data_IF_060740105827
#
_entry.id   IF_060740105827
#
_cell.length_a   1.000
_cell.length_b   1.000
_cell.length_c   1.000
_cell.angle_alpha   90.00
_cell.angle_beta   90.00
_cell.angle_gamma   90.00
#
_symmetry.space_group_name_H-M   'P 1'
#
loop_
_entity.id
_entity.type
_entity.pdbx_description
1 polymer ?
#
# COMPACT_ATOMS: atom_id res chain seq x y z
N UNK A 1 7.46 -25.87 -12.67
CA UNK A 1 6.68 -24.48 -12.75
C UNK A 1 4.99 -24.64 -13.03
N UNK A 2 4.21 -24.28 -12.43
CA UNK A 2 2.73 -24.30 -12.24
C UNK A 2 1.89 -23.88 -13.00
N UNK A 3 2.16 -23.75 -14.22
CA UNK A 3 1.18 -23.00 -15.06
C UNK A 3 -0.08 -22.90 -14.86
N UNK A 4 -0.53 -21.92 -15.15
CA UNK A 4 -2.00 -21.63 -15.06
C UNK A 4 -3.24 -20.68 -13.53
N UNK A 5 -4.06 -20.74 -13.85
CA UNK A 5 -4.83 -19.77 -13.27
C UNK A 5 -4.54 -19.94 -11.51
N UNK A 6 -4.08 -19.10 -10.98
CA UNK A 6 -3.32 -18.53 -9.44
C UNK A 6 -4.54 -19.22 -8.10
N UNK A 7 -5.79 -18.75 -8.43
CA UNK A 7 -6.78 -18.94 -7.55
C UNK A 7 -7.14 -20.35 -7.39
N UNK A 8 -7.44 -21.30 -8.44
CA UNK A 8 -7.26 -22.90 -8.61
C UNK A 8 -6.36 -23.50 -8.40
N UNK A 9 -5.41 -22.94 -8.43
CA UNK A 9 -3.61 -23.46 -8.43
C UNK A 9 -3.68 -23.10 -6.46
N UNK A 10 -3.81 -22.45 -6.02
CA UNK A 10 -4.11 -21.98 -4.45
C UNK A 10 -4.64 -23.06 -3.99
N UNK A 11 -5.62 -23.44 -4.65
CA UNK A 11 -7.32 -24.24 -3.60
C UNK A 11 -6.75 -25.36 -3.81
N UNK A 12 -5.89 -26.14 -4.97
CA UNK A 12 -5.62 -27.86 -5.18
C UNK A 12 -4.45 -27.76 -4.20
N UNK A 13 -3.62 -26.51 -4.05
CA UNK A 13 -2.67 -26.73 -3.04
C UNK A 13 -2.80 -27.11 -1.54
N UNK A 14 -4.32 -26.22 -1.50
CA UNK A 14 -4.56 -26.24 -0.20
C UNK A 14 -5.26 -27.55 0.77
N UNK A 15 -6.03 -27.99 -0.65
CA UNK A 15 -6.89 -29.60 -0.37
C UNK A 15 -5.37 -30.71 -0.28
N UNK A 16 -4.28 -30.79 -0.80
CA UNK A 16 -3.30 -31.39 -0.38
C UNK A 16 -2.48 -31.47 1.09
N UNK A 17 -2.80 -29.98 1.92
CA UNK A 17 -1.87 -30.13 3.28
C UNK A 17 -3.54 -29.81 4.31
N UNK A 18 -3.42 -30.37 5.23
CA UNK A 18 -4.33 -30.97 6.34
C UNK A 18 -3.82 -29.90 7.41
N UNK A 19 -2.43 -29.97 7.72
CA UNK A 19 -2.16 -28.72 8.75
C UNK A 19 -0.63 -27.81 8.58
N UNK A 20 -0.81 -26.89 8.80
CA UNK A 20 0.64 -26.07 8.45
C UNK A 20 1.67 -26.92 9.05
N UNK A 21 2.73 -27.51 7.72
CA UNK A 21 4.11 -27.46 8.71
C UNK A 21 5.18 -27.17 8.81
N UNK A 22 5.19 -26.70 10.42
CA UNK A 22 6.15 -25.42 10.59
C UNK A 22 7.39 -25.96 11.60
N UNK A 23 8.03 -26.06 10.76
CA UNK A 23 9.79 -27.14 11.37
C UNK A 23 10.20 -25.75 12.37
N UNK A 24 11.29 -26.12 13.26
CA UNK A 24 11.84 -25.13 13.76
C UNK A 24 12.52 -24.04 13.37
N UNK A 25 13.08 -24.49 12.21
CA UNK A 25 14.17 -23.36 11.65
C UNK A 25 13.34 -22.21 10.88
N UNK A 26 11.64 -22.81 10.65
CA UNK A 26 10.79 -21.66 10.25
C UNK A 26 9.98 -21.01 11.16
N UNK A 27 9.96 -21.45 12.53
CA UNK A 27 9.21 -20.83 13.38
C UNK A 27 10.43 -20.04 14.24
N UNK A 28 12.06 -19.96 13.88
CA UNK A 28 12.94 -18.85 14.17
C UNK A 28 13.07 -18.15 12.87
N UNK A 29 12.96 -18.36 11.86
CA UNK A 29 13.13 -17.54 10.93
C UNK A 29 12.08 -16.59 11.01
N UNK A 30 10.81 -17.12 10.90
CA UNK A 30 9.68 -16.04 11.37
C UNK A 30 9.49 -15.21 11.98
N UNK A 31 10.28 -15.98 13.64
CA UNK A 31 10.47 -14.92 14.73
C UNK A 31 11.51 -13.30 14.06
N UNK A 32 12.40 -13.67 13.59
CA UNK A 32 13.47 -12.88 13.22
C UNK A 32 12.64 -11.86 11.76
N UNK A 33 12.07 -12.10 11.47
CA UNK A 33 11.12 -11.20 10.24
C UNK A 33 9.72 -10.84 11.46
N UNK A 34 9.19 -11.28 12.65
CA UNK A 34 8.24 -10.35 13.10
C UNK A 34 9.25 -9.06 14.04
N UNK A 35 10.27 -9.69 14.49
CA UNK A 35 11.29 -8.57 14.97
C UNK A 35 11.70 -7.44 14.16
N UNK A 36 11.95 -7.77 12.71
CA UNK A 36 12.04 -6.57 11.65
C UNK A 36 11.20 -5.75 11.56
N UNK A 37 9.63 -6.37 11.42
CA UNK A 37 8.59 -5.47 11.26
C UNK A 37 8.11 -4.61 12.74
N UNK A 38 8.61 -5.27 13.84
CA UNK A 38 8.08 -4.65 14.89
C UNK A 38 9.02 -3.74 15.50
N UNK A 39 10.47 -3.50 14.50
CA UNK A 39 11.03 -2.31 15.16
C UNK A 39 10.45 -0.74 14.54
N UNK A 40 10.07 -0.29 15.35
CA UNK A 40 9.43 0.71 15.17
C UNK A 40 10.07 2.23 15.07
N UNK A 41 11.40 2.50 15.57
CA UNK A 41 11.58 3.77 15.74
C UNK A 41 12.42 4.16 14.91
N UNK A 42 12.06 4.46 12.85
CA UNK A 42 12.87 5.41 12.66
C UNK A 42 12.89 6.98 13.40
N UNK A 43 13.67 7.32 13.98
CA UNK A 43 13.66 8.63 14.27
C UNK A 43 13.49 10.15 13.19
N UNK A 44 12.75 10.71 13.28
CA UNK A 44 12.29 11.52 12.51
C UNK A 44 13.06 12.55 13.07
N UNK A 45 13.63 13.53 12.02
CA UNK A 45 13.98 14.57 12.21
C UNK A 45 13.14 16.32 12.21
N UNK A 46 12.71 16.29 13.24
CA UNK A 46 12.01 17.58 12.94
C UNK A 46 12.78 18.64 12.43
N UNK A 47 12.58 19.59 11.47
CA UNK A 47 12.84 20.79 10.76
C UNK A 47 11.91 21.60 11.23
N UNK A 48 12.35 22.83 11.69
CA UNK A 48 11.13 24.25 11.68
C UNK A 48 10.16 23.73 10.17
N UNK A 49 9.19 24.39 10.69
CA UNK A 49 7.73 24.42 8.99
C UNK A 49 8.20 23.16 8.33
N UNK A 50 8.55 22.29 8.19
CA UNK A 50 8.83 21.18 7.88
C UNK A 50 8.15 19.75 8.04
N UNK A 51 7.45 18.96 7.65
CA UNK A 51 7.03 17.75 7.83
C UNK A 51 8.34 16.22 7.21
N UNK A 52 8.66 15.85 8.02
CA UNK A 52 9.07 14.39 7.79
C UNK A 52 8.17 13.26 6.71
N UNK A 53 8.66 12.73 5.80
CA UNK A 53 8.09 12.20 5.31
C UNK A 53 7.32 11.17 5.89
N UNK A 54 8.16 10.27 6.44
CA UNK A 54 7.75 9.14 7.72
C UNK A 54 6.22 9.77 8.29
N UNK A 55 6.53 10.80 8.82
CA UNK A 55 5.06 11.54 9.65
C UNK A 55 3.97 11.98 8.91
N UNK A 56 3.74 11.99 7.69
CA UNK A 56 2.86 11.87 6.92
C UNK A 56 2.24 10.43 6.49
N UNK A 57 2.93 9.58 6.31
CA UNK A 57 2.77 8.26 5.91
C UNK A 57 2.14 7.90 7.36
N UNK A 58 2.97 7.78 8.90
CA UNK A 58 2.15 7.46 10.03
C UNK A 58 0.68 8.14 10.21
N UNK A 59 0.49 9.32 9.94
CA UNK A 59 -0.50 10.11 10.19
C UNK A 59 -1.30 9.45 9.20
N UNK A 60 -1.09 9.08 8.05
CA UNK A 60 -2.20 8.14 7.22
C UNK A 60 -2.47 6.89 7.66
N UNK A 61 -1.61 6.02 7.94
CA UNK A 61 -1.89 4.93 8.45
C UNK A 61 -2.71 4.76 9.22
N UNK A 62 -2.66 5.94 10.46
CA UNK A 62 -3.88 5.73 11.77
C UNK A 62 -5.04 6.49 11.67
N UNK A 63 -4.95 7.00 10.37
CA UNK A 63 -6.02 8.00 10.02
C UNK A 63 -7.03 6.88 8.45
N UNK A 64 -6.50 5.86 8.56
CA UNK A 64 -7.20 4.78 7.33
C UNK A 64 -7.58 3.33 7.92
N UNK A 65 -8.76 3.28 7.44
CA UNK A 65 -9.13 1.85 8.25
C UNK A 65 -9.16 0.84 6.55
N UNK A 66 -8.92 -0.52 7.09
CA UNK A 66 -8.54 -1.79 5.97
C UNK A 66 -9.99 -1.39 4.92
N UNK A 67 -10.83 -0.99 5.02
CA UNK A 67 -12.15 -0.86 3.91
C UNK A 67 -11.75 0.48 3.25
N UNK A 68 -10.90 1.67 3.40
CA UNK A 68 -10.53 2.44 2.72
C UNK A 68 -9.92 2.19 1.39
N UNK A 69 -9.70 2.92 0.30
CA UNK A 69 -8.56 2.74 -0.89
C UNK A 69 -7.66 3.96 -0.82
N UNK A 70 -6.04 3.42 -0.94
CA UNK A 70 -5.51 4.35 -1.01
C UNK A 70 -4.58 4.19 -2.45
N UNK A 71 -5.03 5.42 -3.05
CA UNK A 71 -4.37 5.34 -4.70
C UNK A 71 -2.73 6.36 -4.47
N UNK A 72 -2.00 5.69 -4.97
CA UNK A 72 -0.75 6.50 -4.87
C UNK A 72 0.22 6.38 -6.26
N UNK A 73 0.64 7.89 -6.08
CA UNK A 73 1.28 8.34 -7.69
C UNK A 73 2.82 8.24 -7.29
N UNK A 74 3.64 8.50 -8.31
CA UNK A 74 4.96 8.01 -8.27
C UNK A 74 5.52 9.17 -7.94
N UNK A 75 6.97 9.22 -6.82
CA UNK A 75 7.79 10.08 -6.55
C UNK A 75 8.72 9.62 -5.30
N UNK A 76 9.36 10.51 -4.70
CA UNK A 76 9.84 9.77 -3.60
C UNK A 76 8.81 9.70 -2.53
N UNK A 77 7.54 9.98 -2.17
CA UNK A 77 6.62 10.30 -1.44
C UNK A 77 5.97 8.66 -1.77
N UNK A 78 6.16 7.82 -2.70
CA UNK A 78 5.90 6.60 -3.40
C UNK A 78 6.85 5.97 -2.48
N UNK A 79 8.06 5.97 -2.39
CA UNK A 79 8.81 5.08 -1.89
C UNK A 79 8.37 5.03 -0.05
N UNK A 80 8.22 5.88 0.60
CA UNK A 80 7.95 6.19 1.79
C UNK A 80 7.02 5.53 2.40
N UNK A 81 5.63 5.78 1.57
CA UNK A 81 4.19 5.03 1.35
C UNK A 81 4.44 3.62 1.29
N UNK A 82 5.33 2.87 0.21
CA UNK A 82 5.82 1.14 -0.30
C UNK A 82 7.13 0.44 1.20
N UNK A 83 7.30 1.69 1.83
CA UNK A 83 8.48 0.91 2.92
C UNK A 83 7.01 1.27 4.18
N UNK A 84 6.51 1.80 4.67
CA UNK A 84 6.09 2.40 5.98
C UNK A 84 4.59 2.35 5.73
N UNK A 85 3.65 2.25 5.05
CA UNK A 85 2.29 2.08 4.91
C UNK A 85 2.16 0.53 4.67
N UNK A 86 1.11 -0.10 5.64
CA UNK A 86 1.09 -1.34 5.55
C UNK A 86 -0.84 -1.30 5.49
N UNK A 87 -0.92 -2.65 4.54
CA UNK A 87 -1.87 -2.58 3.69
C UNK A 87 -2.23 -4.44 4.49
N UNK A 88 -3.38 -4.41 4.44
CA UNK A 88 -4.08 -5.58 5.64
C UNK A 88 -5.09 -6.41 4.54
N UNK A 89 -5.72 -5.75 3.79
CA UNK A 89 -6.43 -6.06 2.43
C UNK A 89 -6.18 -5.78 1.68
N UNK A 90 -6.65 -6.92 0.21
CA UNK A 90 -6.56 -6.50 -1.09
C UNK A 90 -7.26 -5.40 -1.56
N UNK A 91 -7.15 -4.45 -2.77
CA UNK A 91 -7.28 -3.46 -3.17
C UNK A 91 -7.44 -2.08 -2.01
N UNK A 92 -6.84 -2.05 -0.76
CA UNK A 92 -6.88 -1.17 -0.24
C UNK A 92 -5.61 -0.29 -0.62
N UNK A 93 -4.41 -0.77 -1.32
CA UNK A 93 -3.60 -0.07 -1.45
C UNK A 93 -3.32 0.11 -3.47
N UNK A 94 -3.35 1.29 -3.90
CA UNK A 94 -3.14 1.00 -5.34
C UNK A 94 -2.10 1.71 -5.78
N UNK A 95 -1.02 1.38 -6.09
CA UNK A 95 0.47 1.96 -6.71
C UNK A 95 1.02 1.32 -7.93
N UNK A 96 1.41 3.03 -8.77
CA UNK A 96 1.80 2.67 -9.87
C UNK A 96 3.29 2.40 -10.15
N UNK A 97 3.59 0.82 -9.98
CA UNK A 97 4.65 0.38 -10.12
C UNK A 97 5.46 -0.06 -11.92
N UNK A 98 4.79 -0.27 -12.35
CA UNK A 98 5.24 -1.31 -13.74
C UNK A 98 5.91 -0.33 -14.61
N UNK A 99 5.22 0.48 -15.02
CA UNK A 99 5.42 1.93 -15.43
C UNK A 99 5.67 3.19 -14.96
N UNK A 100 5.45 3.06 -13.77
CA UNK A 100 6.26 4.20 -12.81
C UNK A 100 5.29 5.54 -13.47
N UNK A 101 4.12 5.35 -13.39
CA UNK A 101 3.44 6.61 -14.15
C UNK A 101 2.58 7.89 -13.46
N UNK A 102 3.34 8.86 -13.84
CA UNK A 102 3.01 10.13 -13.01
C UNK A 102 1.27 11.05 -13.39
N UNK A 103 1.04 11.03 -12.59
CA UNK A 103 -0.29 11.37 -12.26
C UNK A 103 -1.04 10.58 -12.27
N UNK A 104 -1.41 8.88 -12.08
CA UNK A 104 -2.33 8.36 -11.92
C UNK A 104 -3.45 7.99 -11.02
N UNK A 105 -2.63 9.27 -9.78
CA UNK A 105 -3.55 8.50 -8.31
C UNK A 105 -4.54 9.07 -8.21
N UNK A 106 -4.85 10.72 -8.43
CA UNK A 106 -6.63 11.28 -8.37
C UNK A 106 -7.25 10.80 -9.36
N UNK A 107 -6.90 10.13 -10.71
CA UNK A 107 -7.88 8.83 -11.80
C UNK A 107 -8.48 8.10 -10.71
N UNK A 108 -7.26 7.41 -10.29
CA UNK A 108 -7.53 6.37 -9.77
C UNK A 108 -8.16 6.80 -8.35
N UNK A 109 -8.61 7.39 -7.93
CA UNK A 109 -9.49 7.88 -6.36
C UNK A 109 -10.47 7.91 -7.43
N UNK A 110 -10.61 8.77 -8.13
CA UNK A 110 -12.01 9.15 -8.84
C UNK A 110 -12.92 7.71 -9.03
N UNK A 111 -11.91 7.23 -10.34
CA UNK A 111 -12.46 5.69 -10.47
C UNK A 111 -12.74 4.72 -9.26
N UNK A 112 -11.98 4.78 -8.26
CA UNK A 112 -12.44 3.86 -6.70
C UNK A 112 -13.32 4.25 -5.87
N UNK A 113 -14.18 5.97 -6.20
CA UNK A 113 -14.89 5.98 -5.45
C UNK A 113 -16.30 5.58 -6.26
N UNK A 114 -16.50 6.21 -7.53
CA UNK A 114 -17.56 5.42 -8.50
C UNK A 114 -17.39 3.37 -8.19
N UNK A 115 -16.68 3.39 -8.16
CA UNK A 115 -17.04 1.85 -8.42
C UNK A 115 -17.21 1.25 -7.06
N UNK A 116 -16.91 1.61 -5.42
CA UNK A 116 -16.78 1.55 -4.03
C UNK A 116 -18.02 2.77 -3.73
N UNK A 117 -19.29 2.94 -3.64
CA UNK A 117 -19.57 3.94 -3.11
C UNK A 117 -19.75 3.74 -1.74
N UNK A 118 -19.76 5.02 -0.95
CA UNK A 118 -19.76 5.03 0.38
C UNK A 118 -18.71 4.53 1.26
N UNK A 119 -17.19 4.04 0.25
CA UNK A 119 -16.15 4.05 1.11
C UNK A 119 -15.44 5.18 0.79
N UNK A 120 -14.20 5.68 2.22
CA UNK A 120 -13.75 6.85 1.48
C UNK A 120 -12.23 6.68 1.17
N UNK A 121 -11.98 7.36 0.13
CA UNK A 121 -10.74 6.95 -1.03
C UNK A 121 -9.53 8.64 -0.57
N UNK A 122 -8.79 7.73 -0.53
CA UNK A 122 -7.73 8.39 -0.54
C UNK A 122 -6.19 8.59 -1.59
N UNK A 123 -6.33 9.89 -2.58
CA UNK A 123 -5.13 10.32 -3.20
C UNK A 123 -4.09 10.39 -2.74
N UNK A 124 -2.90 9.76 -2.85
CA UNK A 124 -1.35 10.36 -2.39
C UNK A 124 -0.91 10.76 -4.15
N UNK A 125 -0.64 12.25 -3.92
CA UNK A 125 0.56 12.39 -4.77
C UNK A 125 1.57 13.62 -4.37
N UNK A 126 2.52 13.59 -5.62
CA UNK A 126 3.58 15.35 -5.45
C UNK A 126 2.98 15.88 -6.41
N UNK A 127 3.43 17.07 -5.69
CA UNK A 127 3.46 18.09 -6.57
C UNK A 127 3.21 17.80 -8.14
N UNK A 128 4.29 17.49 -8.98
CA UNK A 128 4.60 17.40 -10.00
C UNK A 128 3.43 15.95 -10.57
N UNK A 129 3.30 15.05 -10.09
CA UNK A 129 2.21 14.05 -10.37
C UNK A 129 1.06 14.17 -10.33
N UNK A 130 0.69 15.50 -9.39
CA UNK A 130 -0.72 15.81 -9.00
C UNK A 130 -1.07 16.85 -10.25
N UNK A 131 -0.07 17.41 -10.53
CA UNK A 131 -0.46 18.89 -11.83
C UNK A 131 -0.40 17.95 -13.05
N UNK A 132 -0.09 16.74 -13.32
CA UNK A 132 -0.60 16.14 -14.65
C UNK A 132 -1.76 15.73 -14.31
N UNK A 133 -2.58 15.56 -13.69
CA UNK A 133 -4.17 15.51 -13.53
C UNK A 133 -4.85 16.07 -13.00
N UNK A 134 -4.54 17.46 -12.56
CA UNK A 134 -5.01 18.59 -11.22
C UNK A 134 -6.49 18.57 -11.95
N UNK A 135 -6.45 19.05 -13.21
CA UNK A 135 -7.75 19.07 -14.10
C UNK A 135 -9.31 18.37 -14.00
N UNK A 136 -8.88 17.27 -13.18
CA UNK A 136 -9.57 16.49 -12.98
C UNK A 136 -10.48 16.38 -11.68
N UNK A 137 -9.48 17.21 -10.53
CA UNK A 137 -10.62 18.35 -9.85
C UNK A 137 -12.37 18.42 -10.44
N UNK A 138 -12.16 19.33 -11.58
CA UNK A 138 -13.43 19.20 -12.05
C UNK A 138 -14.82 18.40 -12.16
N UNK A 139 -13.92 17.43 -12.27
CA UNK A 139 -14.62 15.82 -12.87
C UNK A 139 -14.94 15.34 -11.02
N UNK A 140 -14.52 15.68 -10.28
CA UNK A 140 -14.95 15.24 -8.82
C UNK A 140 -15.28 15.71 -8.10
#
# INVERSE_FOLDING_TARGET
>A
ELIGDMSKNILKLSEAFSEPILTEDAQDYLETLQEKLTIKEVKTSTIENRLHPLEIVQTLQEKTTNEMTVTVDVGSHYIWMARHFRSYEPRHLLFSNGMQTLGVALPWAISAALVRPNTQIISVSGDGGFLFSAQELETA
#
